data_IF_647181657227
#
_entry.id   IF_647181657227
#
_cell.length_a   1.000
_cell.length_b   1.000
_cell.length_c   1.000
_cell.angle_alpha   90.00
_cell.angle_beta   90.00
_cell.angle_gamma   90.00
#
_symmetry.space_group_name_H-M   'P 1'
#
loop_
_entity.id
_entity.type
_entity.pdbx_description
1 polymer ?
#
# COMPACT_ATOMS: atom_id res chain seq x y z
N UNK A 1 12.03 4.48 -25.31
CA UNK A 1 10.55 3.59 -25.76
C UNK A 1 9.38 4.44 -25.32
N UNK A 2 8.57 3.94 -26.36
CA UNK A 2 7.18 4.87 -26.52
C UNK A 2 6.53 4.76 -24.89
N UNK A 3 6.13 5.56 -23.95
CA UNK A 3 4.97 5.53 -22.71
C UNK A 3 4.33 4.55 -22.84
N UNK A 4 4.18 3.56 -21.94
CA UNK A 4 3.02 2.98 -21.55
C UNK A 4 1.68 3.36 -21.35
N UNK A 5 0.79 3.90 -22.11
CA UNK A 5 -0.89 4.35 -22.04
C UNK A 5 -1.29 3.85 -20.96
N UNK A 6 -1.94 4.44 -19.73
CA UNK A 6 -2.41 3.71 -18.91
C UNK A 6 -3.37 4.74 -18.58
N UNK A 7 -4.61 3.83 -18.25
CA UNK A 7 -5.67 4.44 -17.75
C UNK A 7 -6.37 4.21 -16.21
N UNK A 8 -7.46 4.59 -15.98
CA UNK A 8 -7.46 4.49 -14.13
C UNK A 8 -9.01 4.17 -14.22
N UNK A 9 -8.98 3.51 -13.55
CA UNK A 9 -10.42 3.12 -12.82
C UNK A 9 -11.36 3.93 -11.52
N UNK A 10 -11.67 4.38 -11.59
CA UNK A 10 -12.36 5.74 -10.19
C UNK A 10 -11.44 6.44 -9.92
N UNK A 11 -11.83 7.78 -9.69
CA UNK A 11 -11.69 9.10 -9.72
C UNK A 11 -12.24 9.40 -8.11
N UNK A 12 -11.84 8.71 -7.21
CA UNK A 12 -12.43 9.23 -5.61
C UNK A 12 -11.43 9.87 -5.33
N UNK A 13 -10.64 9.44 -4.17
CA UNK A 13 -9.61 9.96 -3.32
C UNK A 13 -8.59 9.43 -3.55
N UNK A 14 -8.52 7.95 -3.37
CA UNK A 14 -7.36 7.23 -3.72
C UNK A 14 -7.12 7.19 -5.33
N UNK A 15 -7.82 7.64 -6.14
CA UNK A 15 -7.49 7.55 -7.68
C UNK A 15 -7.38 8.65 -8.15
N UNK A 16 -7.56 9.86 -7.43
CA UNK A 16 -7.76 11.78 -7.79
C UNK A 16 -6.19 12.26 -7.39
N UNK A 17 -5.69 11.63 -6.23
CA UNK A 17 -4.52 11.99 -5.24
C UNK A 17 -3.31 11.45 -5.54
N UNK A 18 -3.68 9.86 -5.22
CA UNK A 18 -2.82 8.50 -4.79
C UNK A 18 -2.10 8.34 -6.19
N UNK A 19 -3.04 8.06 -7.60
CA UNK A 19 -2.76 7.12 -8.87
C UNK A 19 -2.79 8.54 -9.81
N UNK A 20 -3.64 9.34 -10.06
CA UNK A 20 -3.43 10.26 -11.45
C UNK A 20 -2.35 11.07 -11.44
N UNK A 21 -1.81 11.92 -10.17
CA UNK A 21 -0.44 12.84 -10.73
C UNK A 21 0.65 12.27 -10.63
N UNK A 22 0.73 10.54 -9.99
CA UNK A 22 1.67 9.77 -10.08
C UNK A 22 1.93 9.35 -11.61
N UNK A 23 1.00 8.84 -11.68
CA UNK A 23 0.74 8.24 -13.25
C UNK A 23 1.13 9.23 -14.16
N UNK A 24 0.47 10.99 -13.97
CA UNK A 24 0.86 12.14 -14.95
C UNK A 24 2.07 12.58 -15.03
N UNK A 25 2.79 12.19 -13.82
CA UNK A 25 4.44 12.74 -13.41
C UNK A 25 5.66 11.64 -13.62
N UNK A 26 4.87 10.63 -14.15
CA UNK A 26 5.69 9.55 -14.61
C UNK A 26 6.16 9.55 -16.04
N UNK A 27 7.48 9.49 -17.13
CA UNK A 27 7.77 10.17 -18.21
C UNK A 27 7.81 8.34 -18.75
N UNK A 28 7.56 7.49 -18.42
CA UNK A 28 7.49 6.12 -18.56
C UNK A 28 5.61 5.93 -19.23
N UNK A 29 5.19 6.63 -18.57
CA UNK A 29 3.99 6.38 -18.59
C UNK A 29 2.81 8.07 -19.60
N UNK A 30 2.08 7.30 -20.27
CA UNK A 30 0.81 8.30 -20.97
C UNK A 30 -0.52 7.95 -19.88
N UNK A 31 -1.18 9.26 -19.09
CA UNK A 31 -1.94 8.87 -18.49
C UNK A 31 -3.03 9.38 -20.02
N UNK A 32 -3.75 8.33 -19.91
CA UNK A 32 -4.78 7.79 -20.86
C UNK A 32 -6.36 8.78 -20.88
N UNK A 33 -6.53 8.55 -19.44
CA UNK A 33 -7.39 9.24 -18.88
C UNK A 33 -8.01 8.12 -17.70
N UNK A 34 -9.69 8.67 -17.60
CA UNK A 34 -10.23 7.91 -16.16
C UNK A 34 -11.81 6.79 -16.81
N UNK A 35 -11.94 5.96 -16.40
CA UNK A 35 -13.17 5.30 -16.40
C UNK A 35 -13.97 5.90 -15.18
N UNK A 36 -14.78 6.50 -15.59
CA UNK A 36 -16.01 7.31 -14.52
C UNK A 36 -17.08 7.93 -15.55
N UNK A 37 -18.47 7.54 -14.87
CA UNK A 37 -19.95 7.41 -15.30
C UNK A 37 -20.64 8.67 -14.16
N UNK A 38 -19.78 9.87 -13.42
CA UNK A 38 -20.12 10.58 -12.79
C UNK A 38 -19.75 11.82 -13.52
N UNK A 39 -20.47 12.94 -13.72
CA UNK A 39 -20.13 14.20 -14.14
C UNK A 39 -19.51 14.90 -13.40
N UNK A 40 -19.80 14.94 -12.17
CA UNK A 40 -18.44 16.12 -11.10
C UNK A 40 -17.34 15.34 -11.39
N UNK A 41 -17.14 13.95 -11.50
CA UNK A 41 -15.69 13.47 -11.19
C UNK A 41 -14.94 14.09 -12.79
N UNK A 42 -15.89 13.82 -14.23
CA UNK A 42 -15.23 13.75 -15.28
C UNK A 42 -14.90 15.65 -15.70
N UNK A 43 -15.93 16.33 -14.78
CA UNK A 43 -15.82 17.64 -14.62
C UNK A 43 -14.14 18.27 -14.04
N UNK A 44 -13.71 17.47 -13.17
CA UNK A 44 -12.96 17.51 -11.91
C UNK A 44 -11.54 17.12 -12.82
N UNK A 45 -11.66 15.84 -13.23
CA UNK A 45 -10.59 15.17 -14.22
C UNK A 45 -9.88 16.37 -15.67
N UNK A 46 -11.33 16.70 -16.18
CA UNK A 46 -10.67 18.44 -17.36
C UNK A 46 -10.39 19.04 -17.15
N UNK A 47 -10.36 19.51 -15.60
CA UNK A 47 -9.79 21.17 -15.05
C UNK A 47 -8.31 20.05 -14.71
N UNK A 48 -7.90 19.36 -13.70
CA UNK A 48 -6.93 18.86 -13.33
C UNK A 48 -6.06 18.25 -14.25
N UNK A 49 -6.44 17.45 -15.33
CA UNK A 49 -5.95 16.77 -16.60
C UNK A 49 -6.13 16.86 -17.55
N UNK A 50 -5.97 18.48 -18.61
CA UNK A 50 -6.99 18.75 -19.63
C UNK A 50 -6.47 17.55 -20.89
N UNK A 51 -5.66 16.85 -20.87
CA UNK A 51 -5.43 16.20 -21.61
C UNK A 51 -5.97 14.67 -21.64
N UNK A 52 -6.44 14.31 -20.75
CA UNK A 52 -6.72 13.35 -20.02
C UNK A 52 -8.34 12.69 -20.85
N UNK A 53 -8.63 11.78 -21.38
CA UNK A 53 -10.06 11.04 -21.51
C UNK A 53 -10.93 10.86 -20.76
N UNK A 54 -12.09 10.87 -20.30
CA UNK A 54 -13.21 10.32 -19.87
C UNK A 54 -13.94 9.02 -20.14
N UNK A 55 -13.99 7.72 -20.04
CA UNK A 55 -14.53 6.61 -20.71
C UNK A 55 -15.55 6.29 -19.79
N UNK A 56 -16.72 5.62 -20.77
CA UNK A 56 -17.63 4.95 -19.73
C UNK A 56 -17.71 3.71 -19.37
N UNK A 57 -16.76 2.82 -20.08
CA UNK A 57 -16.20 1.52 -19.29
C UNK A 57 -15.07 1.61 -19.34
N UNK A 58 -14.46 -0.10 -18.82
CA UNK A 58 -13.36 -0.35 -18.62
C UNK A 58 -12.87 -0.97 -20.56
N UNK A 59 -13.84 -1.70 -21.23
CA UNK A 59 -13.95 -1.51 -22.46
C UNK A 59 -13.91 -0.70 -23.76
N UNK A 60 -14.19 0.71 -23.35
CA UNK A 60 -13.88 1.62 -23.75
C UNK A 60 -12.71 2.36 -23.83
N UNK A 61 -11.95 2.02 -22.61
CA UNK A 61 -11.19 2.36 -22.27
C UNK A 61 -9.52 1.38 -22.86
N UNK A 62 -10.32 0.06 -22.95
CA UNK A 62 -9.12 -0.73 -23.86
C UNK A 62 -9.46 -0.10 -25.64
N UNK A 63 -10.67 -0.07 -25.80
CA UNK A 63 -10.46 0.19 -27.23
C UNK A 63 -10.14 1.60 -27.84
N UNK A 64 -9.72 2.39 -26.58
CA UNK A 64 -9.15 3.29 -27.01
C UNK A 64 -7.10 3.35 -26.83
N UNK A 65 -7.41 2.02 -26.63
CA UNK A 65 -5.97 1.60 -26.65
C UNK A 65 -4.74 1.76 -25.05
N UNK A 66 -5.54 1.51 -24.41
CA UNK A 66 -4.68 1.21 -22.97
C UNK A 66 -4.18 0.05 -23.31
N UNK A 67 -2.54 -0.09 -22.48
CA UNK A 67 -2.04 -1.07 -22.34
C UNK A 67 -1.99 -1.52 -20.74
N UNK A 68 -2.16 -0.80 -19.65
CA UNK A 68 -2.43 -0.89 -18.53
C UNK A 68 -3.76 -0.27 -17.66
N UNK A 69 -4.05 -0.33 -16.68
CA UNK A 69 -5.06 -0.18 -15.86
C UNK A 69 -4.79 -0.27 -14.45
N UNK A 70 -4.91 1.31 -14.02
CA UNK A 70 -4.78 1.42 -12.34
C UNK A 70 -6.28 1.42 -11.75
N UNK A 71 -6.50 0.55 -10.89
CA UNK A 71 -7.82 0.29 -10.08
C UNK A 71 -8.04 0.65 -8.96
N UNK A 72 -8.62 1.97 -8.58
CA UNK A 72 -8.82 2.64 -7.73
C UNK A 72 -10.26 2.77 -7.40
N UNK A 73 -10.95 1.80 -6.55
CA UNK A 73 -12.62 1.52 -6.31
C UNK A 73 -12.50 1.40 -5.36
N UNK A 74 -14.44 1.31 -4.85
CA UNK A 74 -13.90 0.65 -3.56
C UNK A 74 -13.68 -0.71 -3.28
N UNK A 75 -13.41 -1.30 -2.29
CA UNK A 75 -12.43 -2.53 -2.14
C UNK A 75 -13.21 -3.82 -2.46
N UNK A 76 -14.67 -3.67 -2.35
CA UNK A 76 -15.31 -5.17 -3.07
C UNK A 76 -15.37 -5.47 -4.57
N UNK A 77 -14.55 -4.24 -5.28
CA UNK A 77 -15.06 -3.97 -6.51
C UNK A 77 -13.64 -4.33 -7.35
N UNK A 78 -12.63 -4.42 -6.42
CA UNK A 78 -10.95 -4.56 -6.94
C UNK A 78 -11.16 -6.38 -7.95
N UNK A 79 -11.52 -7.23 -7.15
CA UNK A 79 -10.84 -8.55 -7.26
C UNK A 79 -11.76 -8.67 -9.07
N UNK A 80 -13.21 -8.21 -9.34
CA UNK A 80 -13.76 -8.19 -10.80
C UNK A 80 -13.83 -7.72 -11.80
N UNK A 81 -13.00 -5.98 -11.10
CA UNK A 81 -12.62 -5.32 -12.18
C UNK A 81 -10.67 -6.02 -12.95
N UNK A 82 -10.21 -6.36 -11.52
CA UNK A 82 -9.17 -6.79 -11.87
C UNK A 82 -9.31 -8.15 -13.04
N UNK A 83 -10.08 -8.71 -12.26
CA UNK A 83 -9.90 -9.68 -13.57
C UNK A 83 -10.87 -9.82 -15.06
N UNK A 84 -11.65 -8.89 -15.38
CA UNK A 84 -12.23 -8.25 -16.35
C UNK A 84 -10.69 -7.79 -17.47
N UNK A 85 -10.15 -6.58 -16.54
CA UNK A 85 -9.23 -5.96 -16.98
C UNK A 85 -7.67 -6.89 -17.30
N UNK A 86 -7.87 -8.05 -17.05
CA UNK A 86 -6.51 -8.95 -17.60
C UNK A 86 -7.08 -9.92 -18.80
N UNK A 87 -8.71 -10.11 -18.51
CA UNK A 87 -9.68 -10.72 -19.56
C UNK A 87 -9.47 -9.60 -21.42
N UNK A 88 -9.03 -8.48 -20.70
CA UNK A 88 -9.25 -7.21 -21.76
C UNK A 88 -7.45 -7.13 -22.85
N UNK A 89 -6.39 -8.31 -21.89
CA UNK A 89 -5.41 -8.16 -21.99
C UNK A 89 -4.52 -7.07 -21.64
N UNK A 90 -5.11 -6.28 -20.37
CA UNK A 90 -4.60 -5.37 -19.65
C UNK A 90 -3.92 -5.63 -18.51
N UNK A 91 -2.14 -4.84 -18.68
CA UNK A 91 -1.25 -5.42 -17.52
C UNK A 91 -2.20 -4.29 -16.45
N UNK A 92 -1.89 -4.58 -15.06
CA UNK A 92 -3.14 -4.13 -14.25
C UNK A 92 -2.28 -3.86 -12.76
N UNK A 93 -2.79 -2.40 -12.25
CA UNK A 93 -2.26 -1.56 -11.03
C UNK A 93 -3.40 -1.75 -10.05
N UNK A 94 -3.66 -2.62 -8.98
CA UNK A 94 -5.04 -2.75 -8.33
C UNK A 94 -4.53 -2.15 -6.92
N UNK A 95 -5.25 -1.26 -6.30
CA UNK A 95 -5.34 -0.34 -5.12
C UNK A 95 -5.19 -1.57 -3.77
N UNK A 96 -4.99 -0.79 -2.44
CA UNK A 96 -4.89 -1.91 -1.75
C UNK A 96 -6.31 -1.59 -0.57
N UNK A 97 -6.99 -2.43 0.12
CA UNK A 97 -6.91 -3.97 -0.27
C UNK A 97 -6.96 -4.57 -1.55
N UNK A 98 -5.81 -5.84 -1.82
CA UNK A 98 -5.80 -6.02 -3.23
C UNK A 98 -7.60 -6.99 -3.71
N UNK A 99 -7.68 -7.12 -2.31
CA UNK A 99 -8.99 -8.58 -2.61
C UNK A 99 -9.68 -8.41 -1.07
N UNK A 100 -10.62 -8.81 -0.78
CA UNK A 100 -11.01 -9.08 0.48
C UNK A 100 -10.73 -9.94 1.09
N UNK A 101 -10.65 -11.33 -0.22
CA UNK A 101 -10.22 -12.44 0.46
C UNK A 101 -9.17 -13.13 -0.33
N UNK A 102 -8.26 -14.38 0.52
CA UNK A 102 -7.56 -14.79 -0.05
C UNK A 102 -7.39 -15.52 -1.47
N UNK A 103 -8.75 -15.97 -1.70
CA UNK A 103 -8.93 -17.32 -2.50
C UNK A 103 -9.04 -16.39 -4.09
N UNK A 104 -9.94 -14.78 -3.90
CA UNK A 104 -9.77 -14.20 -5.05
C UNK A 104 -8.59 -13.06 -5.15
N UNK A 105 -7.78 -13.03 -4.19
CA UNK A 105 -6.23 -12.72 -4.51
C UNK A 105 -5.49 -13.35 -5.34
N UNK A 106 -5.56 -14.55 -4.68
CA UNK A 106 -4.68 -16.05 -5.60
C UNK A 106 -5.44 -16.12 -7.25
N UNK A 107 -7.08 -15.83 -7.16
CA UNK A 107 -7.56 -16.32 -8.63
C UNK A 107 -6.67 -15.40 -9.66
N UNK A 108 -7.17 -14.09 -9.57
CA UNK A 108 -6.65 -12.70 -9.63
C UNK A 108 -4.98 -13.16 -10.20
N UNK A 109 -4.33 -13.20 -9.41
CA UNK A 109 -2.85 -13.47 -9.37
C UNK A 109 -2.55 -14.86 -10.76
N UNK A 110 -3.34 -15.87 -10.33
CA UNK A 110 -3.19 -16.60 -11.25
C UNK A 110 -3.60 -16.62 -12.93
N UNK A 111 -4.75 -16.11 -12.94
CA UNK A 111 -5.78 -15.44 -14.09
C UNK A 111 -4.53 -14.36 -14.82
N UNK A 112 -3.60 -13.37 -14.37
CA UNK A 112 -2.59 -12.78 -14.81
C UNK A 112 -1.43 -13.46 -15.01
N UNK A 113 -0.85 -14.27 -14.81
CA UNK A 113 -0.15 -15.42 -14.93
C UNK A 113 -0.34 -15.97 -16.32
N UNK A 114 -1.60 -16.63 -16.54
CA UNK A 114 -2.05 -17.52 -17.63
C UNK A 114 -2.27 -16.78 -18.81
N UNK A 115 -2.42 -15.25 -18.30
CA UNK A 115 -2.53 -14.14 -19.41
C UNK A 115 -0.96 -13.70 -19.93
N UNK A 116 -0.30 -14.04 -19.11
CA UNK A 116 0.69 -13.01 -19.61
C UNK A 116 0.56 -11.64 -19.55
N UNK A 117 -0.21 -10.92 -18.74
CA UNK A 117 -0.27 -9.56 -18.55
C UNK A 117 0.85 -9.45 -16.78
N UNK A 118 1.27 -8.43 -16.80
CA UNK A 118 1.70 -7.66 -15.69
C UNK A 118 0.13 -7.14 -14.57
N UNK A 119 0.74 -7.94 -13.57
CA UNK A 119 -0.21 -7.06 -12.22
C UNK A 119 0.60 -6.83 -10.94
N UNK A 120 0.15 -5.82 -10.98
CA UNK A 120 0.88 -5.19 -9.27
C UNK A 120 0.26 -4.62 -8.66
N UNK A 121 0.27 -5.08 -7.37
CA UNK A 121 -0.65 -4.30 -6.51
C UNK A 121 -0.20 -2.96 -5.89
N UNK A 122 -1.25 -2.23 -5.36
CA UNK A 122 -0.26 -0.76 -5.34
C UNK A 122 0.15 -0.58 -3.57
N UNK A 123 1.48 -1.46 -2.80
CA UNK A 123 1.51 -1.15 -1.70
C UNK A 123 2.63 -0.13 -1.96
N UNK A 124 2.59 1.59 -2.13
CA UNK A 124 2.80 2.55 -2.07
C UNK A 124 3.28 2.74 -0.74
N UNK A 125 2.95 2.17 0.51
CA UNK A 125 3.99 2.72 1.61
C UNK A 125 4.91 2.09 1.64
N UNK A 126 5.75 1.03 0.87
CA UNK A 126 6.82 0.53 1.12
C UNK A 126 7.91 1.57 0.88
N UNK A 127 7.61 2.61 -0.58
CA UNK A 127 8.48 3.81 -1.03
C UNK A 127 7.95 5.13 0.28
N UNK A 128 7.59 4.95 1.75
CA UNK A 128 7.40 5.95 2.69
C UNK A 128 9.02 6.23 2.92
N UNK A 129 9.21 7.36 3.03
CA UNK A 129 10.59 7.66 3.45
C UNK A 129 11.06 7.14 4.96
N UNK A 130 9.92 6.97 5.78
CA UNK A 130 10.17 6.14 7.17
C UNK A 130 11.04 4.54 7.06
N UNK A 131 9.49 3.90 6.33
CA UNK A 131 9.82 2.44 5.84
C UNK A 131 11.80 2.11 5.12
N UNK A 132 11.40 3.30 3.99
CA UNK A 132 12.83 3.13 3.06
C UNK A 132 14.12 3.07 4.21
N UNK A 133 14.01 4.06 5.32
CA UNK A 133 14.81 4.21 6.44
C UNK A 133 15.11 2.75 7.18
N UNK A 134 13.88 2.42 7.09
CA UNK A 134 13.95 1.07 7.77
C UNK A 134 14.73 -0.44 7.67
N UNK A 135 14.28 -0.27 6.00
CA UNK A 135 15.08 -1.07 5.10
C UNK A 135 16.67 -1.24 4.91
N UNK A 136 16.82 0.14 5.05
CA UNK A 136 18.64 0.63 4.79
C UNK A 136 19.09 0.64 6.10
N UNK A 137 18.47 0.77 6.97
CA UNK A 137 19.20 0.42 8.47
C UNK A 137 19.23 -1.04 8.53
N UNK A 138 18.42 -2.26 8.08
CA UNK A 138 18.08 -3.64 8.11
C UNK A 138 19.45 -3.87 7.08
N UNK A 139 19.44 -3.58 5.88
CA UNK A 139 19.87 -4.21 4.53
C UNK A 139 21.28 -3.63 4.88
N UNK A 140 22.28 -2.81 5.61
CA UNK A 140 23.20 -2.46 5.76
C UNK A 140 23.81 -3.13 6.80
N UNK A 141 23.22 -3.51 8.25
CA UNK A 141 23.38 -4.65 8.97
C UNK A 141 23.27 -3.76 10.05
N UNK A 142 23.24 -2.17 10.21
CA UNK A 142 22.95 -1.44 11.34
C UNK A 142 22.83 -2.12 12.43
N UNK A 143 21.23 -2.28 12.63
CA UNK A 143 20.66 -3.23 13.25
C UNK A 143 20.91 -4.51 13.69
N UNK A 144 22.17 -5.67 12.99
CA UNK A 144 21.76 -6.80 13.51
C UNK A 144 20.48 -7.27 12.98
N UNK A 145 20.74 -8.56 13.36
CA UNK A 145 19.62 -9.15 13.46
C UNK A 145 18.05 -9.05 13.43
N UNK A 146 17.45 -8.34 12.95
CA UNK A 146 16.00 -8.53 13.14
C UNK A 146 15.18 -9.33 14.57
N UNK A 147 14.82 -8.87 15.38
CA UNK A 147 14.10 -9.75 16.57
C UNK A 147 12.99 -9.05 16.68
N UNK A 148 12.48 -7.83 16.69
CA UNK A 148 11.01 -7.25 16.87
C UNK A 148 11.08 -5.80 15.58
N UNK A 149 9.73 -6.05 14.96
CA UNK A 149 9.28 -5.23 14.32
C UNK A 149 8.38 -4.38 14.81
N UNK A 150 7.64 -2.96 15.32
CA UNK A 150 6.71 -2.62 15.82
C UNK A 150 6.77 -1.08 14.89
N UNK A 151 5.13 -1.78 14.31
CA UNK A 151 4.70 -0.52 13.25
C UNK A 151 2.93 0.38 13.90
N UNK A 152 2.75 1.69 13.86
CA UNK A 152 1.96 1.95 13.97
C UNK A 152 1.35 2.77 13.23
N UNK A 153 0.13 2.64 12.50
CA UNK A 153 -1.13 3.80 12.06
C UNK A 153 -2.07 4.42 12.90
N UNK A 154 -1.53 5.32 13.40
CA UNK A 154 -2.49 5.73 14.57
C UNK A 154 -3.08 6.79 14.56
N UNK A 155 -4.28 7.56 14.65
CA UNK A 155 -4.35 8.94 14.49
C UNK A 155 -6.21 9.08 15.60
N UNK A 156 -6.37 10.19 15.84
CA UNK A 156 -7.27 10.43 16.31
C UNK A 156 -8.53 11.44 15.41
N UNK A 157 -9.20 10.72 14.75
CA UNK A 157 -10.26 11.38 14.19
C UNK A 157 -11.41 10.60 13.98
N UNK A 158 -11.91 10.51 14.81
CA UNK A 158 -13.14 9.61 15.27
C UNK A 158 -14.43 9.17 14.40
N UNK A 159 -14.73 10.60 14.12
CA UNK A 159 -16.07 11.11 13.02
C UNK A 159 -15.82 10.57 11.51
N UNK A 160 -14.35 10.36 10.86
CA UNK A 160 -13.77 10.29 9.66
C UNK A 160 -13.39 8.95 9.44
N UNK A 161 -13.31 8.02 10.03
CA UNK A 161 -12.97 6.65 9.55
C UNK A 161 -13.42 5.98 10.44
N UNK A 162 -12.94 4.31 10.12
CA UNK A 162 -12.90 3.93 8.69
C UNK A 162 -13.99 3.86 8.11
N UNK A 163 -13.76 4.02 6.73
CA UNK A 163 -15.07 3.89 6.00
C UNK A 163 -15.37 2.63 5.48
N UNK A 164 -16.66 2.18 5.12
CA UNK A 164 -17.41 1.24 4.42
C UNK A 164 -16.20 0.36 3.43
N UNK A 165 -16.22 1.36 2.08
CA UNK A 165 -15.56 1.38 1.34
C UNK A 165 -14.21 0.52 1.23
N UNK A 166 -13.61 0.62 3.12
CA UNK A 166 -12.12 0.07 3.05
C UNK A 166 -12.03 -1.21 4.05
N UNK A 167 -13.73 -1.53 4.63
CA UNK A 167 -14.01 -2.81 4.90
C UNK A 167 -13.09 -2.79 7.00
N UNK A 168 -13.07 -1.57 7.51
CA UNK A 168 -12.76 -0.99 8.83
C UNK A 168 -10.44 -0.94 8.28
N UNK A 169 -10.78 -1.04 9.90
CA UNK A 169 -8.99 -0.65 10.01
C UNK A 169 -8.22 -1.55 9.77
N UNK A 170 -8.67 -2.72 10.18
CA UNK A 170 -7.33 -4.27 9.69
C UNK A 170 -7.27 -3.75 8.27
N UNK A 171 -8.44 -4.20 7.65
CA UNK A 171 -8.85 -4.14 5.76
C UNK A 171 -7.77 -3.09 5.14
N UNK A 172 -8.01 -1.65 5.86
CA UNK A 172 -7.51 -0.01 5.37
C UNK A 172 -5.59 -0.07 6.11
N UNK A 173 -5.34 0.21 7.72
CA UNK A 173 -4.36 0.16 7.66
C UNK A 173 -3.60 -0.76 7.98
N UNK A 174 -4.12 -2.09 8.10
CA UNK A 174 -3.51 -3.53 8.45
C UNK A 174 -2.97 -3.94 7.29
N UNK A 175 -3.53 -3.34 5.90
CA UNK A 175 -2.90 -4.08 4.73
C UNK A 175 -1.67 -3.63 4.36
N UNK A 176 -1.34 -1.89 4.88
CA UNK A 176 -0.13 -1.37 4.60
C UNK A 176 0.73 -1.90 5.83
N UNK A 177 0.38 -2.11 7.17
CA UNK A 177 0.98 -2.47 8.37
C UNK A 177 2.02 -4.44 8.23
N UNK A 178 0.81 -4.55 7.88
CA UNK A 178 1.18 -6.79 7.10
C UNK A 178 1.84 -6.45 6.06
N UNK A 179 1.83 -5.55 4.89
CA UNK A 179 2.84 -5.89 4.05
C UNK A 179 4.15 -5.89 4.09
N UNK A 180 4.19 -4.72 4.95
CA UNK A 180 5.36 -3.73 5.47
C UNK A 180 6.41 -5.10 6.51
N UNK A 181 5.59 -5.72 6.99
CA UNK A 181 6.17 -6.57 8.04
C UNK A 181 6.55 -7.68 7.28
N UNK A 182 5.66 -8.11 6.12
CA UNK A 182 6.12 -9.31 5.42
C UNK A 182 7.56 -9.00 4.61
N UNK A 183 7.01 -7.88 4.06
CA UNK A 183 8.50 -7.39 3.35
C UNK A 183 9.58 -7.49 3.56
N UNK A 184 9.94 -6.68 5.27
CA UNK A 184 10.51 -6.75 6.19
C UNK A 184 11.34 -8.42 6.31
N UNK A 185 10.39 -9.03 7.15
CA UNK A 185 10.84 -9.83 7.60
C UNK A 185 10.33 -11.55 6.93
N UNK A 186 10.27 -11.20 6.17
CA UNK A 186 9.09 -12.86 5.22
C UNK A 186 8.01 -13.16 5.79
N UNK A 187 7.84 -14.42 5.77
CA UNK A 187 6.62 -15.86 5.93
C UNK A 187 6.41 -15.49 7.37
N UNK A 188 4.71 -15.23 7.61
CA UNK A 188 4.52 -15.24 8.93
C UNK A 188 4.12 -16.65 9.35
N UNK A 189 4.10 -17.51 10.63
CA UNK A 189 4.05 -18.55 11.07
C UNK A 189 3.05 -18.38 12.17
N UNK A 190 2.25 -17.77 12.54
CA UNK A 190 1.16 -17.17 13.02
C UNK A 190 0.84 -16.27 13.80
N UNK A 191 -0.14 -15.87 14.00
CA UNK A 191 -1.10 -14.34 14.03
C UNK A 191 -2.18 -14.53 15.01
N UNK A 192 -1.56 -13.47 16.11
CA UNK A 192 -2.85 -13.41 17.01
C UNK A 192 -3.21 -11.70 16.64
N UNK A 193 -4.58 -11.46 17.19
CA UNK A 193 -4.87 -10.20 16.59
C UNK A 193 -6.14 -9.53 17.80
N UNK A 194 -6.46 -8.53 17.82
CA UNK A 194 -7.25 -7.83 19.05
C UNK A 194 -7.83 -7.29 17.66
N UNK A 195 -9.44 -6.54 18.26
CA UNK A 195 -10.09 -5.57 17.63
C UNK A 195 -10.85 -5.11 18.37
N UNK A 196 -11.36 -4.33 18.51
CA UNK A 196 -12.54 -3.12 18.67
C UNK A 196 -13.42 -2.57 17.72
N UNK A 197 -14.94 -3.26 17.71
CA UNK A 197 -15.90 -2.43 16.84
C UNK A 197 -16.80 -1.89 17.29
N UNK A 198 -17.22 -0.79 16.36
CA UNK A 198 -17.83 0.18 15.91
C UNK A 198 -19.38 -0.02 16.39
N UNK A 199 -20.44 0.66 16.74
CA UNK A 199 -21.43 -0.24 16.34
C UNK A 199 -22.18 0.04 14.84
N UNK A 200 -20.96 0.66 13.94
CA UNK A 200 -21.16 0.64 12.62
C UNK A 200 -21.11 -1.16 11.88
N UNK A 201 -20.28 -2.09 12.41
CA UNK A 201 -20.19 -3.14 12.51
C UNK A 201 -18.60 -2.88 12.18
N UNK A 202 -18.12 -2.04 11.73
CA UNK A 202 -16.07 -2.03 11.33
C UNK A 202 -15.27 -1.94 12.61
N UNK A 203 -14.70 -2.26 12.68
CA UNK A 203 -13.32 -2.26 13.30
C UNK A 203 -12.38 -0.75 13.04
N UNK A 204 -12.50 0.16 14.67
CA UNK A 204 -11.88 0.93 14.63
C UNK A 204 -10.43 1.02 15.11
N UNK A 205 -10.00 0.13 15.74
CA UNK A 205 -8.52 -0.25 16.23
C UNK A 205 -8.45 -1.53 16.86
N UNK A 206 -7.57 -1.80 16.24
CA UNK A 206 -6.24 -3.21 16.07
C UNK A 206 -5.28 -3.39 16.34
N UNK A 207 -5.07 -4.21 16.96
CA UNK A 207 -3.46 -4.67 17.46
C UNK A 207 -3.96 -6.25 16.58
N UNK A 208 -1.94 -6.38 16.22
CA UNK A 208 -1.86 -7.70 15.31
C UNK A 208 -0.69 -8.32 15.60
N UNK A 209 -0.28 -9.02 16.10
CA UNK A 209 1.17 -9.48 16.36
C UNK A 209 1.56 -11.07 15.85
N UNK A 210 2.14 -10.79 15.15
CA UNK A 210 2.78 -11.86 13.56
C UNK A 210 3.92 -12.96 14.27
N UNK A 211 4.14 -13.96 14.45
CA UNK A 211 5.54 -14.43 14.70
C UNK A 211 5.65 -15.15 13.47
N UNK A 212 6.97 -14.86 12.58
CA UNK A 212 7.48 -15.06 11.09
C UNK A 212 8.26 -16.14 11.92
N UNK A 213 8.03 -16.98 10.96
CA UNK A 213 9.51 -18.22 10.57
C UNK A 213 10.42 -18.15 10.75
N UNK A 214 11.36 -17.18 10.76
CA UNK A 214 12.67 -17.14 11.02
C UNK A 214 12.69 -16.88 12.37
N UNK A 215 11.78 -16.78 13.54
CA UNK A 215 11.48 -16.38 14.55
C UNK A 215 11.41 -14.71 15.22
N UNK A 216 11.37 -14.04 13.79
CA UNK A 216 11.38 -12.61 14.49
C UNK A 216 9.62 -12.35 15.01
N UNK A 217 9.21 -11.51 15.43
CA UNK A 217 8.18 -10.88 15.65
C UNK A 217 7.75 -9.41 14.98
N UNK A 218 6.28 -9.60 14.47
CA UNK A 218 5.78 -8.20 14.30
C UNK A 218 4.55 -7.42 15.07
N UNK A 219 4.85 -6.45 15.67
CA UNK A 219 3.44 -5.76 16.57
C UNK A 219 3.29 -4.62 16.00
N UNK A 220 1.90 -4.91 15.94
CA UNK A 220 1.28 -3.90 14.38
C UNK A 220 -0.04 -3.46 15.53
N UNK A 221 -0.30 -2.00 15.12
CA UNK A 221 -1.12 -1.06 16.15
C UNK A 221 -1.71 -0.58 14.41
N UNK A 222 -3.00 -0.56 14.41
CA UNK A 222 -3.89 0.58 13.44
C UNK A 222 -5.42 1.32 14.09
N UNK A 223 -5.07 2.29 14.28
CA UNK A 223 -5.88 3.28 15.26
C UNK A 223 -7.01 4.88 14.69
N UNK A 224 -8.12 4.73 14.66
CA UNK A 224 -8.65 5.74 14.80
C UNK A 224 -8.82 6.85 16.11
N UNK A 225 -8.89 5.87 16.95
CA UNK A 225 -9.42 6.42 17.98
C UNK A 225 -8.28 6.80 19.17
N UNK A 226 -6.83 7.01 18.47
CA UNK A 226 -5.91 7.37 19.77
C UNK A 226 -5.51 8.57 19.75
N UNK A 227 -5.50 9.36 20.73
CA UNK A 227 -5.30 10.88 20.75
C UNK A 227 -3.52 11.25 21.32
N UNK A 228 -2.94 10.05 21.87
CA UNK A 228 -1.41 9.80 21.86
C UNK A 228 -0.88 8.66 21.18
N UNK A 229 -0.50 9.12 19.48
CA UNK A 229 0.12 7.58 19.02
C UNK A 229 1.88 7.17 19.38
N UNK A 230 2.10 6.24 19.52
CA UNK A 230 2.91 5.87 19.26
C UNK A 230 4.51 6.07 18.61
N UNK A 231 5.30 5.89 18.65
CA UNK A 231 6.10 6.11 17.43
C UNK A 231 6.13 5.01 16.35
N UNK A 232 5.80 5.96 15.34
CA UNK A 232 5.74 5.12 13.72
C UNK A 232 6.45 4.13 13.48
N UNK A 233 7.39 4.01 13.91
CA UNK A 233 8.46 2.51 13.76
C UNK A 233 8.95 1.85 15.17
N UNK A 234 9.17 0.75 15.57
CA UNK A 234 10.29 0.91 16.93
C UNK A 234 10.78 -0.85 16.03
N UNK A 235 12.10 -1.19 15.55
CA UNK A 235 12.68 -1.87 15.23
C UNK A 235 13.95 -2.42 16.36
N UNK A 236 13.59 -3.42 16.62
CA UNK A 236 14.98 -3.86 18.13
C UNK A 236 15.50 -5.15 17.09
N UNK A 237 16.92 -5.05 17.20
CA UNK A 237 17.92 -5.68 16.19
C UNK A 237 19.10 -6.37 17.19
N UNK A 238 19.70 -7.16 16.90
CA UNK A 238 20.65 -7.81 18.04
C UNK A 238 21.74 -6.97 17.93
N UNK A 239 22.57 -5.79 17.48
CA UNK A 239 23.59 -5.10 17.35
C UNK A 239 22.56 -3.71 17.86
N UNK A 240 21.53 -3.00 17.51
CA UNK A 240 21.18 -1.69 17.45
C UNK A 240 19.29 -1.65 17.78
N UNK A 241 18.74 -0.45 18.27
CA UNK A 241 17.13 -0.46 18.01
C UNK A 241 16.91 0.71 17.60
N UNK A 242 16.39 0.97 16.42
CA UNK A 242 15.69 1.85 15.82
C UNK A 242 14.32 2.54 16.59
N UNK A 243 14.33 4.21 16.85
CA UNK A 243 12.98 4.82 16.88
C UNK A 243 13.05 5.40 15.71
N UNK A 244 11.29 5.73 15.32
CA UNK A 244 10.82 6.93 14.38
C UNK A 244 9.74 7.07 14.69
N UNK A 245 9.76 8.38 15.18
CA UNK A 245 8.72 9.10 14.93
C UNK A 245 7.81 10.23 14.03
N UNK A 246 8.55 10.20 13.09
CA UNK A 246 8.76 11.20 11.67
C UNK A 246 7.19 9.94 10.87
N UNK A 247 6.48 10.24 10.38
CA UNK A 247 5.84 9.85 9.09
C UNK A 247 5.80 10.49 8.21
N UNK A 248 6.00 9.54 6.79
CA UNK A 248 6.05 9.90 5.42
C UNK A 248 5.06 11.18 5.33
N UNK A 249 5.65 12.60 4.53
CA UNK A 249 4.67 13.50 4.05
C UNK A 249 4.18 13.57 2.76
N UNK A 250 4.43 12.47 2.20
CA UNK A 250 4.02 12.67 0.05
C UNK A 250 2.53 12.51 0.26
N UNK A 251 1.90 11.70 1.18
CA UNK A 251 0.13 11.73 1.00
C UNK A 251 -0.62 13.23 1.19
N UNK A 252 0.09 14.00 2.15
CA UNK A 252 -0.30 15.36 2.46
C UNK A 252 0.09 16.30 1.27
N UNK A 253 0.98 16.21 0.62
CA UNK A 253 1.13 16.81 -0.53
C UNK A 253 0.32 16.45 -1.75
N UNK A 254 0.56 15.55 -1.86
CA UNK A 254 -0.48 15.06 -3.23
C UNK A 254 -1.95 15.83 -2.29
N UNK A 255 -2.28 15.18 -1.65
CA UNK A 255 -3.83 16.33 -1.23
C UNK A 255 -3.82 17.47 -1.33
N UNK A 256 -2.57 17.84 -1.13
CA UNK A 256 -2.70 19.71 -1.30
C UNK A 256 -2.81 19.92 -2.71
N UNK A 257 -2.39 19.35 -3.70
CA UNK A 257 -2.60 19.23 -5.31
C UNK A 257 -1.47 19.51 -5.66
N UNK A 258 -0.01 19.33 -4.84
CA UNK A 258 1.05 19.01 -5.70
C UNK A 258 1.71 17.60 -5.99
N UNK A 259 2.51 17.52 -6.57
CA UNK A 259 3.27 16.37 -6.89
C UNK A 259 4.23 16.33 -7.41
N UNK A 260 5.49 15.11 -7.87
CA UNK A 260 6.59 14.91 -8.24
C UNK A 260 7.35 15.52 -9.08
N UNK A 261 6.52 16.30 -10.01
CA UNK A 261 6.49 17.26 -11.11
C UNK A 261 6.46 18.66 -10.92
N UNK A 262 6.16 19.23 -9.41
CA UNK A 262 5.92 20.00 -8.83
C UNK A 262 6.57 20.83 -7.78
N UNK A 263 7.30 19.95 -7.22
CA UNK A 263 7.87 19.99 -5.88
C UNK A 263 9.28 19.45 -6.12
N UNK A 264 10.51 20.04 -5.93
CA UNK A 264 11.72 19.65 -6.03
C UNK A 264 12.10 19.00 -5.18
N UNK A 265 11.43 19.31 -3.21
CA UNK A 265 11.63 18.41 -2.52
C UNK A 265 10.83 17.38 -2.01
N UNK A 266 10.34 16.91 -3.18
CA UNK A 266 9.07 15.41 -3.17
C UNK A 266 9.92 14.51 -2.15
N UNK A 267 9.31 14.24 -1.33
CA UNK A 267 9.70 12.76 -0.12
C UNK A 267 10.83 13.32 0.30
N UNK A 268 11.32 14.69 0.56
CA UNK A 268 12.24 14.77 1.76
C UNK A 268 11.45 15.18 2.80
N UNK A 269 11.79 14.51 4.30
CA UNK A 269 11.43 15.07 5.41
C UNK A 269 12.06 15.54 6.09
N UNK A 270 11.52 16.19 7.27
CA UNK A 270 12.62 17.43 8.13
C UNK A 270 13.23 16.13 9.15
N UNK A 271 14.23 16.77 9.36
CA UNK A 271 15.29 16.09 10.60
C UNK A 271 14.13 16.16 11.59
N UNK A 272 14.37 15.28 12.57
CA UNK A 272 13.73 15.31 13.84
C UNK A 272 15.21 14.63 15.05
N UNK A 273 14.96 15.07 16.00
CA UNK A 273 15.63 14.76 16.90
C UNK A 273 15.24 13.37 17.52
N UNK A 274 14.34 13.16 17.34
CA UNK A 274 13.17 11.96 18.19
C UNK A 274 13.84 10.46 17.23
N UNK A 275 13.87 10.91 16.08
CA UNK A 275 14.35 9.94 15.16
C UNK A 275 15.85 9.41 15.11
N UNK A 276 15.98 8.15 15.60
CA UNK A 276 17.50 7.54 16.56
C UNK A 276 17.25 6.41 16.41
N UNK A 277 19.05 6.05 16.31
CA UNK A 277 19.50 4.53 16.64
C UNK A 277 20.03 4.24 17.59
N UNK A 278 20.05 3.63 18.80
CA UNK A 278 20.62 3.36 20.02
C UNK A 278 21.26 2.13 19.91
N UNK A 279 22.41 2.03 20.57
CA UNK A 279 23.18 1.39 20.35
C UNK A 279 24.10 0.85 22.08
N UNK A 280 24.98 0.07 22.12
CA UNK A 280 25.12 -0.15 23.41
C UNK A 280 26.08 1.02 24.27
N UNK A 281 26.73 2.13 23.49
CA UNK A 281 27.43 3.12 23.45
C UNK A 281 27.09 4.30 23.39
N UNK A 282 25.29 4.15 23.43
CA UNK A 282 24.69 5.44 23.11
C UNK A 282 23.75 5.68 22.41
N UNK A 283 23.49 6.52 21.30
CA UNK A 283 22.24 7.28 20.86
C UNK A 283 22.69 7.90 19.91
N UNK A 284 22.06 8.09 18.58
CA UNK A 284 22.49 9.06 17.68
C UNK A 284 21.43 9.51 16.32
N UNK A 285 21.13 10.61 16.10
CA UNK A 285 19.51 10.64 15.26
C UNK A 285 19.80 10.07 14.20
N UNK A 286 18.90 9.72 13.15
CA UNK A 286 18.84 9.54 11.98
C UNK A 286 18.48 10.08 10.87
N UNK A 287 18.89 10.26 9.38
CA UNK A 287 18.61 11.08 8.61
C UNK A 287 17.49 10.29 7.91
N UNK A 288 16.10 10.76 7.57
CA UNK A 288 15.31 9.77 6.98
C UNK A 288 15.62 9.42 5.29
N UNK A 289 15.52 8.31 4.70
CA UNK A 289 15.84 8.41 3.23
C UNK A 289 14.61 9.13 2.48
N UNK A 290 14.27 9.41 1.21
CA UNK A 290 13.78 10.24 0.73
C UNK A 290 12.27 9.31 0.33
N UNK A 291 11.52 9.60 0.59
CA UNK A 291 10.24 9.08 -0.16
C UNK A 291 10.03 8.66 -1.30
N UNK A 292 9.65 7.83 -2.39
CA UNK A 292 9.78 7.68 -3.19
C UNK A 292 8.51 7.08 -4.36
N UNK A 293 7.56 7.30 -3.87
CA UNK A 293 6.17 6.75 -4.53
C UNK A 293 5.94 7.40 -6.00
N UNK A 294 7.13 8.47 -6.18
CA UNK A 294 7.23 8.46 -7.69
C UNK A 294 7.67 7.46 -8.42
N UNK A 295 8.49 6.54 -7.89
CA UNK A 295 9.43 5.10 -8.43
C UNK A 295 8.43 4.08 -9.04
N UNK A 296 7.21 4.23 -8.32
CA UNK A 296 6.14 3.04 -7.87
C UNK A 296 5.70 3.27 -10.09
N UNK A 297 5.34 4.25 -10.51
CA UNK A 297 4.53 3.66 -11.90
C UNK A 297 6.00 3.79 -13.00
N UNK A 298 7.05 4.69 -12.91
CA UNK A 298 8.06 3.94 -14.13
C UNK A 298 8.53 2.32 -13.53
N UNK A 299 8.74 1.92 -12.53
CA UNK A 299 8.98 0.61 -12.32
C UNK A 299 7.73 -0.91 -13.13
N UNK A 300 6.41 -0.10 -12.69
CA UNK A 300 5.60 -0.70 -13.48
C UNK A 300 5.30 -0.78 -15.12
N UNK A 301 5.87 0.29 -15.54
CA UNK A 301 5.64 0.59 -16.95
C UNK A 301 6.64 0.03 -17.67
N UNK A 302 8.34 0.09 -16.93
CA UNK A 302 9.38 -1.25 -17.27
C UNK A 302 8.78 -2.55 -17.33
N UNK A 303 8.00 -3.01 -16.45
CA UNK A 303 7.66 -4.43 -16.08
C UNK A 303 6.73 -4.24 -17.06
N UNK A 304 5.70 -3.93 -17.66
CA UNK A 304 4.85 -4.03 -18.71
C UNK A 304 5.16 -4.06 -20.09
N UNK A 305 6.79 -3.47 -20.00
CA UNK A 305 7.60 -3.46 -21.61
C UNK A 305 8.64 -5.03 -21.26
N UNK A 306 8.34 -5.69 -20.35
CA UNK A 306 9.34 -6.80 -20.02
C UNK A 306 10.72 -6.13 -19.81
N UNK A 307 10.96 -4.75 -18.79
CA UNK A 307 12.14 -3.88 -18.52
C UNK A 307 13.03 -4.60 -17.15
N UNK A 308 12.03 -5.62 -16.41
CA UNK A 308 12.28 -5.60 -15.10
C UNK A 308 10.72 -6.49 -14.22
N UNK A 309 11.09 -6.23 -13.17
CA UNK A 309 10.05 -7.12 -12.58
C UNK A 309 9.17 -6.25 -12.48
N UNK A 310 7.88 -6.33 -11.57
CA UNK A 310 6.85 -5.49 -11.28
C UNK A 310 7.02 -4.89 -9.74
N UNK A 311 6.53 -3.38 -9.37
CA UNK A 311 7.38 -3.05 -8.58
C UNK A 311 6.86 -3.14 -7.06
N UNK A 312 5.51 -4.34 -7.15
CA UNK A 312 5.49 -5.36 -6.50
C UNK A 312 5.17 -6.69 -6.90
N UNK A 313 5.41 -7.48 -6.36
CA UNK A 313 4.92 -9.16 -6.81
C UNK A 313 3.37 -9.33 -6.33
N UNK A 314 2.87 -10.06 -7.24
CA UNK A 314 1.18 -10.04 -7.37
C UNK A 314 0.69 -11.15 -6.50
N UNK A 315 2.19 -12.11 -5.60
CA UNK A 315 2.00 -13.29 -4.35
C UNK A 315 1.82 -12.30 -3.48
N UNK A 316 2.80 -11.27 -2.98
CA UNK A 316 3.01 -10.37 -1.69
C UNK A 316 1.12 -10.22 -1.65
N UNK A 317 0.29 -9.75 -2.37
CA UNK A 317 -0.90 -9.39 -2.04
C UNK A 317 -1.76 -10.47 -1.73
N UNK A 318 -1.25 -11.85 -2.02
CA UNK A 318 -2.04 -13.21 -1.49
C UNK A 318 -1.65 -13.23 -0.39
N UNK A 319 -0.27 -13.75 0.01
CA UNK A 319 0.45 -13.69 1.50
C UNK A 319 -0.37 -12.21 2.32
N UNK A 320 -0.52 -11.37 2.03
CA UNK A 320 -1.06 -10.22 2.52
C UNK A 320 -2.64 -10.64 3.32
N UNK A 321 -3.53 -10.82 2.15
CA UNK A 321 -4.20 -10.92 2.43
C UNK A 321 -4.97 -12.42 3.22
N UNK A 322 -3.81 -13.38 3.31
CA UNK A 322 -4.30 -14.62 3.59
C UNK A 322 -3.72 -14.53 5.49
N UNK A 323 -2.67 -13.57 5.62
CA UNK A 323 -2.29 -12.96 7.45
C UNK A 323 -3.37 -11.90 7.80
N UNK A 324 -4.13 -11.31 6.83
CA UNK A 324 -5.16 -10.00 7.18
C UNK A 324 -6.90 -11.01 7.92
N UNK A 325 -6.73 -12.11 7.02
CA UNK A 325 -7.81 -13.50 7.45
C UNK A 325 -7.87 -14.13 8.45
N UNK A 326 -6.34 -14.84 8.66
CA UNK A 326 -5.89 -15.12 10.01
C UNK A 326 -5.98 -14.05 11.25
N UNK A 327 -5.79 -12.84 10.76
CA UNK A 327 -5.89 -11.80 11.97
C UNK A 327 -7.55 -11.82 12.41
N UNK A 328 -8.28 -11.53 11.26
CA UNK A 328 -9.96 -11.17 11.70
C UNK A 328 -10.39 -12.86 12.21
N UNK A 329 -9.85 -14.20 11.52
CA UNK A 329 -9.91 -14.82 12.19
C UNK A 329 -9.85 -15.32 13.81
N UNK A 330 -8.33 -14.70 14.03
CA UNK A 330 -7.83 -14.91 15.17
C UNK A 330 -8.88 -13.77 16.43
N UNK A 331 -9.41 -12.62 15.77
CA UNK A 331 -9.74 -11.38 16.51
C UNK A 331 -10.81 -11.81 17.10
N UNK A 332 -11.97 -12.46 16.39
CA UNK A 332 -12.54 -13.00 16.65
C UNK A 332 -13.12 -14.04 17.47
N UNK A 333 -12.37 -15.17 17.25
CA UNK A 333 -11.81 -16.57 18.34
C UNK A 333 -11.24 -16.31 19.72
N UNK A 334 -10.16 -15.52 19.03
CA UNK A 334 -9.39 -14.59 20.76
C UNK A 334 -7.97 -16.36 20.58
N UNK A 335 -7.93 -16.99 19.40
CA UNK A 335 -6.97 -17.66 19.35
C UNK A 335 -6.08 -17.38 18.59
N UNK A 336 -4.34 -18.02 18.10
CA UNK A 336 -3.97 -17.73 17.17
C UNK A 336 -3.87 -18.59 16.09
N UNK A 337 -3.72 -18.31 14.95
CA UNK A 337 -3.82 -18.84 13.49
C UNK A 337 -3.33 -19.00 12.48
N UNK A 338 -2.89 -20.10 12.30
CA UNK A 338 -2.06 -19.86 10.63
C UNK A 338 -2.51 -19.47 9.23
N UNK A 339 -1.54 -18.42 9.09
CA UNK A 339 -2.11 -18.07 7.46
C UNK A 339 -2.54 -18.95 6.89
N UNK A 340 -3.68 -19.26 5.71
CA UNK A 340 -4.05 -20.08 4.94
C UNK A 340 -4.51 -21.38 5.30
N UNK A 341 -4.81 -21.30 6.48
CA UNK A 341 -5.68 -22.45 7.57
C UNK A 341 -7.10 -22.24 8.46
N UNK A 342 -7.59 -20.52 7.70
CA UNK A 342 -8.22 -19.92 8.28
C UNK A 342 -9.62 -19.97 7.15
N UNK A 343 -9.67 -20.98 6.41
CA UNK A 343 -10.45 -20.95 5.26
C UNK A 343 -11.91 -22.49 5.63
#
# INVERSE_FOLDING_TARGET
>A
MDPVRIGLVGYGFGGRYFHAPLIASAGECDFLGVVTTSGDRRALLAAEHPGAGAFDSLEDLAAAGAEAVSISTPADTHSDLTDRAIALGLSVVCDKPFALDPAAARRSVELATARGVTLSPYQNRRWDSDFLTVRALVDDGTLGEVRRFESRFERYAPDAGPGRAGGGTLLDFGAHLVDQALTLLGPVGSVHAESRTRQSGLDDDVFVALRHTNGAVSHLWGSWSQHAPGPRFRVTGSAASLVLTTADTQEDVLVAGASPATVDTWGVEAASDLDRVFTPSGSAPVALARGAWDAYYPAFARAVRGEGAAPVDAWDAVATAEVLEAARVSAASRVSVRPGEAG
#
